data_IF_157415670146
#
_entry.id   IF_157415670146
#
_cell.length_a   1.000
_cell.length_b   1.000
_cell.length_c   1.000
_cell.angle_alpha   90.00
_cell.angle_beta   90.00
_cell.angle_gamma   90.00
#
_symmetry.space_group_name_H-M   'P 1'
#
loop_
_entity.id
_entity.type
_entity.pdbx_description
1 polymer ?
#
# COMPACT_ATOMS: atom_id res chain seq x y z
N UNK A 1 6.00 -8.68 19.48
CA UNK A 1 6.31 -8.68 17.73
C UNK A 1 6.55 -7.38 17.33
N UNK A 2 8.26 -7.33 16.93
CA UNK A 2 8.46 -6.19 16.21
C UNK A 2 7.48 -5.41 14.78
N UNK A 3 7.77 -4.55 13.96
CA UNK A 3 7.19 -4.30 12.51
C UNK A 3 7.94 -4.91 12.05
N UNK A 4 9.38 -5.25 11.71
CA UNK A 4 9.47 -6.20 10.92
C UNK A 4 9.45 -7.53 10.82
N UNK A 5 8.97 -8.25 12.04
CA UNK A 5 8.58 -9.43 12.31
C UNK A 5 6.75 -9.77 11.75
N UNK A 6 6.22 -8.96 12.04
CA UNK A 6 4.65 -8.89 11.68
C UNK A 6 5.05 -8.31 10.16
N UNK A 7 5.92 -7.51 9.56
CA UNK A 7 5.86 -6.92 8.21
C UNK A 7 5.95 -8.86 7.34
N UNK A 8 7.11 -10.05 7.55
CA UNK A 8 7.45 -11.16 7.19
C UNK A 8 5.99 -11.90 7.64
N UNK A 9 5.67 -11.94 8.46
CA UNK A 9 4.48 -13.25 8.76
C UNK A 9 3.35 -13.08 7.68
N UNK A 10 3.01 -11.49 7.82
CA UNK A 10 2.00 -11.55 6.60
C UNK A 10 2.11 -11.94 5.19
N UNK A 11 3.32 -11.53 4.30
CA UNK A 11 3.97 -12.31 3.61
C UNK A 11 3.78 -13.44 3.79
N UNK A 12 3.93 -14.15 4.70
CA UNK A 12 4.15 -15.80 4.54
C UNK A 12 2.57 -16.53 4.85
N UNK A 13 2.01 -15.72 5.98
CA UNK A 13 0.44 -16.12 5.49
C UNK A 13 -0.17 -15.91 3.96
N UNK A 14 -0.03 -14.74 3.39
CA UNK A 14 -0.68 -14.74 2.27
C UNK A 14 0.24 -15.33 1.17
N UNK A 15 1.83 -15.60 1.15
CA UNK A 15 1.84 -16.90 0.73
C UNK A 15 1.63 -18.09 0.77
N UNK A 16 1.22 -18.80 1.42
CA UNK A 16 0.65 -19.91 2.07
C UNK A 16 -0.57 -20.22 1.26
N UNK A 17 -1.39 -19.63 0.29
CA UNK A 17 -2.51 -19.85 -0.72
C UNK A 17 -1.88 -20.12 -1.95
N UNK A 18 -0.38 -19.94 -2.44
CA UNK A 18 -0.03 -20.28 -3.44
C UNK A 18 1.14 -21.22 -3.34
N UNK A 19 1.80 -21.99 -4.46
CA UNK A 19 2.39 -23.19 -4.28
C UNK A 19 3.88 -22.70 -4.26
N UNK A 20 3.80 -21.68 -4.39
CA UNK A 20 5.36 -21.33 -4.63
C UNK A 20 5.66 -19.24 -4.33
N UNK A 21 6.44 -18.68 -3.89
CA UNK A 21 6.88 -17.42 -3.88
C UNK A 21 6.88 -16.59 -5.35
N UNK A 22 7.08 -17.23 -6.45
CA UNK A 22 7.08 -16.81 -7.51
C UNK A 22 5.92 -16.47 -8.46
N UNK A 23 4.80 -17.37 -7.92
CA UNK A 23 3.48 -17.48 -8.07
C UNK A 23 2.45 -16.37 -7.76
N UNK A 24 2.87 -16.41 -6.31
CA UNK A 24 2.70 -15.54 -5.09
C UNK A 24 2.77 -13.84 -6.14
N UNK A 25 4.12 -13.53 -6.30
CA UNK A 25 4.54 -12.37 -6.32
C UNK A 25 4.35 -12.19 -8.01
N UNK A 26 3.74 -13.06 -8.67
CA UNK A 26 3.47 -12.83 -10.27
C UNK A 26 1.90 -12.25 -10.13
N UNK A 27 1.21 -12.45 -9.04
CA UNK A 27 -0.28 -11.92 -8.90
C UNK A 27 -0.23 -10.30 -8.65
N UNK A 28 0.26 -9.95 -8.53
CA UNK A 28 0.70 -7.91 -8.49
C UNK A 28 2.07 -7.30 -9.28
N UNK A 29 3.17 -8.09 -9.60
CA UNK A 29 4.45 -7.67 -10.01
C UNK A 29 4.29 -8.52 -12.05
N UNK A 30 4.42 -7.54 -12.41
CA UNK A 30 4.44 -7.81 -14.23
C UNK A 30 5.30 -8.32 -14.66
N UNK A 31 6.94 -8.16 -14.24
CA UNK A 31 7.91 -8.04 -15.25
C UNK A 31 8.62 -9.37 -13.98
N UNK A 32 8.71 -10.58 -14.53
CA UNK A 32 9.63 -11.53 -14.20
C UNK A 32 11.07 -10.89 -13.55
N UNK A 33 11.81 -10.19 -14.32
CA UNK A 33 13.10 -9.35 -13.49
C UNK A 33 12.59 -9.19 -12.32
N UNK A 34 11.49 -8.49 -12.29
CA UNK A 34 11.19 -8.05 -10.58
C UNK A 34 10.89 -8.98 -9.67
N UNK A 35 9.79 -9.80 -10.23
CA UNK A 35 9.50 -11.25 -9.20
C UNK A 35 11.05 -11.81 -8.85
N UNK A 36 11.42 -12.42 -9.45
CA UNK A 36 13.08 -12.65 -9.13
C UNK A 36 13.27 -11.68 -8.34
N UNK A 37 14.16 -10.78 -8.77
CA UNK A 37 14.55 -9.74 -7.73
C UNK A 37 13.98 -9.71 -6.31
N UNK A 38 12.41 -9.77 -6.31
CA UNK A 38 11.42 -9.61 -5.19
C UNK A 38 12.28 -10.38 -4.03
N UNK A 39 11.88 -11.64 -4.79
CA UNK A 39 11.48 -13.13 -4.14
C UNK A 39 12.58 -13.03 -3.49
N UNK A 40 14.18 -12.61 -4.39
CA UNK A 40 15.74 -12.59 -3.20
C UNK A 40 15.60 -11.55 -2.59
N UNK A 41 15.21 -10.79 -2.46
CA UNK A 41 15.13 -9.44 -1.38
C UNK A 41 14.03 -9.77 -0.23
N UNK A 42 13.21 -10.71 -0.21
CA UNK A 42 12.38 -10.75 0.95
C UNK A 42 13.25 -11.96 1.22
N UNK A 43 13.77 -13.32 0.88
CA UNK A 43 14.36 -13.94 2.09
C UNK A 43 15.99 -13.47 2.47
N UNK A 44 16.59 -12.57 1.96
CA UNK A 44 18.01 -12.04 2.20
C UNK A 44 17.43 -11.42 3.35
N UNK A 45 16.70 -10.35 3.10
CA UNK A 45 16.26 -8.96 4.22
C UNK A 45 15.88 -9.65 5.22
N UNK A 46 14.77 -10.66 5.27
CA UNK A 46 14.06 -11.51 6.29
C UNK A 46 15.24 -12.20 7.07
N UNK A 47 16.15 -12.80 6.38
CA UNK A 47 17.75 -13.60 7.56
C UNK A 47 18.16 -12.46 7.92
N UNK A 48 18.27 -10.99 7.57
CA UNK A 48 18.84 -10.06 8.35
C UNK A 48 17.94 -9.55 9.51
N UNK A 49 16.73 -9.52 9.58
CA UNK A 49 16.45 -9.09 10.41
C UNK A 49 15.63 -7.78 10.24
N UNK A 50 15.62 -7.67 9.06
CA UNK A 50 15.64 -5.72 8.75
C UNK A 50 14.27 -5.67 7.35
N UNK A 51 13.92 -4.63 6.93
CA UNK A 51 12.90 -4.28 6.07
C UNK A 51 13.75 -3.92 4.57
N UNK A 52 13.10 -4.88 3.71
CA UNK A 52 13.49 -4.31 2.27
C UNK A 52 13.68 -3.37 1.91
N UNK A 53 14.58 -2.79 0.65
CA UNK A 53 14.53 -1.39 0.11
C UNK A 53 13.05 -0.77 0.06
N UNK A 54 13.06 0.50 -0.14
CA UNK A 54 12.03 1.39 -0.14
C UNK A 54 11.28 1.01 -1.14
N UNK A 55 12.14 0.78 -2.80
CA UNK A 55 11.15 0.18 -4.26
C UNK A 55 10.30 -1.31 -3.96
N UNK A 56 11.35 -1.92 -3.22
CA UNK A 56 10.91 -3.51 -3.06
C UNK A 56 9.54 -3.17 -1.81
N UNK A 57 9.47 -2.56 -0.80
CA UNK A 57 8.26 -2.29 0.01
C UNK A 57 7.38 -1.94 -0.66
N UNK A 58 7.58 -0.72 -1.81
CA UNK A 58 6.54 -0.61 -2.66
C UNK A 58 6.06 -1.15 -3.56
N UNK A 59 6.56 -2.27 -4.19
CA UNK A 59 6.00 -3.19 -5.07
C UNK A 59 5.22 -4.51 -3.80
N UNK A 60 5.39 -4.39 -2.58
CA UNK A 60 4.81 -5.43 -2.23
C UNK A 60 3.80 -4.72 -1.48
N UNK A 61 3.36 -3.46 -0.97
CA UNK A 61 2.65 -2.57 -0.46
C UNK A 61 0.58 -3.43 -0.91
N UNK A 62 0.59 -3.55 -2.50
CA UNK A 62 -0.63 -4.15 -2.01
C UNK A 62 -1.22 -5.76 -1.51
N UNK A 63 0.01 -5.89 -0.61
CA UNK A 63 -0.30 -7.48 0.56
C UNK A 63 -0.87 -7.28 1.65
N UNK A 64 -0.53 -5.44 1.83
CA UNK A 64 -0.48 -5.10 3.46
C UNK A 64 -1.64 -4.03 3.80
N UNK A 65 -2.32 -3.96 4.93
CA UNK A 65 -3.34 -3.25 5.46
C UNK A 65 -2.01 -1.62 5.20
N UNK A 66 -3.28 -0.86 4.38
CA UNK A 66 -2.36 0.51 3.90
C UNK A 66 -1.89 1.27 5.11
N UNK A 67 -2.31 1.18 6.36
CA UNK A 67 -2.16 2.35 7.41
C UNK A 67 -0.32 1.02 8.03
N UNK A 68 -0.61 -0.22 8.10
CA UNK A 68 0.84 -0.94 8.66
C UNK A 68 1.88 -0.62 7.90
N UNK A 69 1.28 -0.98 6.18
CA UNK A 69 2.57 -0.42 5.33
C UNK A 69 3.12 1.10 5.57
N UNK A 70 2.19 2.18 5.61
CA UNK A 70 2.67 3.07 5.65
C UNK A 70 3.70 3.59 6.92
N UNK A 71 3.25 2.76 8.18
CA UNK A 71 4.03 2.64 9.73
C UNK A 71 5.75 2.11 9.22
N UNK A 72 5.55 0.80 8.33
CA UNK A 72 6.67 0.43 8.06
C UNK A 72 7.56 0.88 7.15
N UNK A 73 7.09 1.79 6.21
CA UNK A 73 7.14 2.58 5.61
C UNK A 73 8.22 3.59 6.06
N UNK A 74 7.24 4.66 6.77
CA UNK A 74 8.26 5.88 7.79
C UNK A 74 9.17 5.15 8.62
N UNK A 75 8.87 4.05 9.53
CA UNK A 75 10.26 3.43 9.93
C UNK A 75 11.24 3.30 9.19
N UNK A 76 11.02 3.21 7.81
CA UNK A 76 12.41 2.84 6.84
C UNK A 76 12.90 3.76 6.60
N UNK A 77 12.43 4.85 5.93
CA UNK A 77 12.66 6.22 6.19
C UNK A 77 13.23 7.07 7.10
N UNK A 78 12.73 6.50 8.77
CA UNK A 78 13.52 7.57 9.41
C UNK A 78 14.96 6.73 10.02
N UNK A 79 15.32 5.41 8.99
CA UNK A 79 16.41 4.99 9.47
C UNK A 79 17.23 6.02 8.76
N UNK A 80 18.72 6.13 9.78
CA UNK A 80 19.81 6.76 9.13
C UNK A 80 20.07 6.38 8.16
N UNK A 81 20.54 5.24 7.88
CA UNK A 81 21.10 4.36 6.19
C UNK A 81 20.62 4.53 5.40
N UNK A 82 19.13 5.73 4.98
CA UNK A 82 18.97 6.00 3.57
C UNK A 82 19.30 7.05 2.97
N UNK A 83 19.08 6.20 1.40
CA UNK A 83 19.74 7.33 0.28
C UNK A 83 18.90 7.93 0.43
N UNK A 84 19.19 9.31 -0.24
CA UNK A 84 18.16 10.23 -0.62
C UNK A 84 17.04 10.16 -1.71
N UNK A 85 17.69 9.20 -2.50
CA UNK A 85 16.52 9.21 -3.60
C UNK A 85 15.74 8.26 -3.11
N UNK A 86 15.91 7.45 -2.33
CA UNK A 86 14.28 6.29 -1.69
C UNK A 86 13.81 7.05 -1.00
N UNK A 87 13.97 8.10 -0.06
CA UNK A 87 13.48 9.30 0.70
C UNK A 87 12.39 9.64 -0.09
N UNK A 88 13.12 10.15 -1.53
CA UNK A 88 12.29 11.27 -2.37
C UNK A 88 11.48 10.24 -2.84
N UNK A 89 11.43 8.71 -3.24
CA UNK A 89 10.56 7.57 -3.48
C UNK A 89 9.50 7.39 -2.73
N UNK A 90 10.09 7.45 -1.70
CA UNK A 90 8.87 6.79 -0.45
C UNK A 90 8.05 8.21 -0.40
N UNK A 91 8.71 9.42 -0.30
CA UNK A 91 7.82 10.55 0.24
C UNK A 91 6.62 10.52 -1.07
N UNK A 92 7.04 10.59 -2.04
CA UNK A 92 6.28 10.64 -3.43
C UNK A 92 4.97 9.51 -3.25
N UNK A 93 5.33 8.22 -2.55
CA UNK A 93 4.77 7.36 -2.67
C UNK A 93 3.53 7.59 -1.78
N UNK A 94 3.63 7.97 -0.53
CA UNK A 94 3.14 8.49 1.36
C UNK A 94 1.77 9.43 0.33
N UNK A 95 2.48 10.93 -0.54
CA UNK A 95 1.71 12.08 -1.11
C UNK A 95 0.71 11.75 -2.04
N UNK A 96 1.41 10.62 -2.78
CA UNK A 96 0.45 10.08 -3.87
C UNK A 96 -1.06 9.51 -3.20
N UNK A 97 -0.54 8.40 -2.01
CA UNK A 97 -1.77 7.80 -1.42
C UNK A 97 -2.73 8.50 -0.71
N UNK A 98 -2.45 9.63 -0.30
CA UNK A 98 -3.30 10.39 0.43
C UNK A 98 -3.81 11.15 -0.38
N UNK A 99 -3.22 11.81 -1.92
CA UNK A 99 -4.17 12.41 -2.71
C UNK A 99 -5.30 11.59 -3.55
N UNK A 100 -5.11 10.11 -3.74
CA UNK A 100 -5.61 9.03 -3.77
C UNK A 100 -7.38 9.06 -3.26
N UNK A 101 -6.84 9.20 -1.43
CA UNK A 101 -8.13 9.36 -0.79
C UNK A 101 -9.17 10.21 -0.75
N UNK A 102 -8.15 11.49 -0.70
CA UNK A 102 -8.66 13.18 -0.85
C UNK A 102 -10.48 12.91 -2.05
N UNK A 103 -9.60 12.33 -3.18
CA UNK A 103 -10.24 12.41 -4.50
C UNK A 103 -11.63 11.55 -4.28
N UNK A 104 -11.19 10.18 -3.37
CA UNK A 104 -12.61 9.29 -3.44
C UNK A 104 -13.61 10.01 -2.31
N UNK A 105 -13.22 10.50 -1.18
CA UNK A 105 -13.72 11.20 -0.37
C UNK A 105 -14.78 12.48 -1.44
N UNK A 106 -14.30 13.36 -1.85
CA UNK A 106 -14.69 14.04 -2.19
C UNK A 106 -15.63 14.05 -3.47
N UNK A 107 -15.68 12.46 -4.38
CA UNK A 107 -16.34 12.18 -5.25
C UNK A 107 -17.73 11.65 -4.49
N UNK A 108 -17.79 11.00 -3.31
CA UNK A 108 -18.58 10.59 -2.30
C UNK A 108 -19.18 11.78 -1.49
N UNK A 109 -18.84 12.84 -1.40
CA UNK A 109 -19.35 13.91 -0.65
C UNK A 109 -20.44 14.50 -2.25
N UNK A 110 -19.41 14.28 -3.44
CA UNK A 110 -20.57 15.39 -4.76
C UNK A 110 -21.64 13.93 -5.04
N UNK A 111 -21.77 13.40 -4.55
CA UNK A 111 -22.78 11.96 -4.98
C UNK A 111 -23.89 12.61 -3.94
N UNK A 112 -23.18 12.79 -3.00
CA UNK A 112 -24.70 12.92 -1.71
C UNK A 112 -24.82 14.45 -1.74
N UNK A 113 -24.17 15.36 -2.07
CA UNK A 113 -24.69 16.74 -2.30
C UNK A 113 -25.97 16.64 -3.56
N UNK A 114 -25.80 15.95 -4.52
CA UNK A 114 -26.27 15.88 -5.50
C UNK A 114 -27.71 14.81 -5.05
N UNK A 115 -27.66 14.12 -4.35
CA UNK A 115 -29.14 13.21 -3.84
C UNK A 115 -29.79 14.08 -3.20
N UNK A 116 -29.65 15.14 -2.24
CA UNK A 116 -29.81 16.31 -1.02
C UNK A 116 -30.98 16.99 -1.78
N UNK A 117 -30.08 16.98 -2.96
CA UNK A 117 -30.47 18.57 -4.02
C UNK A 117 -31.77 17.49 -4.47
N UNK A 118 -31.61 16.75 -5.27
CA UNK A 118 -33.35 16.20 -5.30
C UNK A 118 -33.81 15.87 -4.45
N UNK A 119 -33.32 15.25 -3.41
CA UNK A 119 -34.47 15.26 -1.87
C UNK A 119 -35.71 16.23 -2.13
N UNK A 120 -34.55 17.69 -1.59
CA UNK A 120 -34.42 18.83 -1.65
C UNK A 120 -36.15 19.42 -2.91
N UNK A 121 -35.58 19.06 -3.86
CA UNK A 121 -36.29 19.37 -5.19
C UNK A 121 -37.92 18.70 -5.11
N UNK A 122 -38.01 17.73 -4.48
CA UNK A 122 -39.18 16.40 -4.63
C UNK A 122 -40.09 17.05 -3.66
N UNK A 123 -39.04 17.06 -2.31
CA UNK A 123 -40.42 17.98 -1.32
C UNK A 123 -40.75 19.42 -2.14
N UNK A 124 -40.23 20.20 -2.53
CA UNK A 124 -40.53 21.70 -2.94
C UNK A 124 -41.81 21.46 -3.99
N UNK A 125 -41.34 20.25 -5.07
CA UNK A 125 -42.15 20.26 -5.85
C UNK A 125 -43.81 19.20 -5.84
N UNK A 126 -43.68 18.41 -4.83
CA UNK A 126 -44.71 17.75 -4.64
C UNK A 126 -45.09 17.61 -3.20
N UNK A 127 -44.72 18.06 -2.06
CA UNK A 127 -45.15 18.91 -0.92
C UNK A 127 -45.41 17.51 -0.23
N UNK A 128 -44.34 16.60 -0.52
CA UNK A 128 -43.93 15.28 0.71
C UNK A 128 -43.44 16.25 1.93
#
# INVERSE_FOLDING_TARGET
MGSVEKFYSIIEEKQSDYKNVFEFLRTFISSEKEVSYTASRIRIDKKWGRLPPVNTMIRLAPIFDKTFFETCLREKLDSAKIRDKDVEVGQKYLLKVDSTQNTTEEERLRKLKRKLKREMHLEKSWGI
#
